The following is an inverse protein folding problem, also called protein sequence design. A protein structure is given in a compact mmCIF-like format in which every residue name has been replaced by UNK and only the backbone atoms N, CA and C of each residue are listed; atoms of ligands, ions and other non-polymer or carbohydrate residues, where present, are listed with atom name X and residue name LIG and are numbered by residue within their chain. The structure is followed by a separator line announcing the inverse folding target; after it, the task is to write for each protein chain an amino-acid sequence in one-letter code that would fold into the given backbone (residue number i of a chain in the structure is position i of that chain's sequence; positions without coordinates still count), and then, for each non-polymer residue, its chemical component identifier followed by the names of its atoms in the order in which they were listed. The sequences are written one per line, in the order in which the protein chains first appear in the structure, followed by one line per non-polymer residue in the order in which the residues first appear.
data_IF_973380718101
#
_entry.id   IF_973380718101
#
_cell.length_a   1.000
_cell.length_b   1.000
_cell.length_c   1.000
_cell.angle_alpha   90.00
_cell.angle_beta   90.00
_cell.angle_gamma   90.00
#
_symmetry.space_group_name_H-M   'P 1'
#
loop_
_entity.id
_entity.type
_entity.pdbx_description
1 polymer ?
#
# COMPACT_ATOMS: atom_id res chain seq x y z
N UNK A 1 -2.28 13.73 22.03
CA UNK A 1 -2.21 12.44 22.38
C UNK A 1 -2.10 11.18 21.03
N UNK A 2 -2.82 11.00 20.18
CA UNK A 2 -2.73 10.30 18.81
C UNK A 2 -1.89 9.75 18.04
N UNK A 3 -0.91 10.32 18.24
CA UNK A 3 0.35 10.51 17.56
C UNK A 3 0.95 9.38 18.44
N UNK A 4 1.20 10.44 19.58
CA UNK A 4 2.08 9.21 20.13
C UNK A 4 1.88 7.37 20.66
N UNK A 5 0.33 6.87 20.73
CA UNK A 5 -0.31 6.04 20.91
C UNK A 5 -0.25 5.15 19.81
N UNK A 6 -0.26 5.92 18.10
CA UNK A 6 0.02 5.29 16.57
C UNK A 6 1.26 4.84 16.69
N UNK A 7 2.34 5.76 17.19
CA UNK A 7 3.94 5.46 17.19
C UNK A 7 4.50 4.62 17.91
N UNK A 8 3.79 4.28 19.08
CA UNK A 8 3.90 3.47 20.14
C UNK A 8 3.86 1.94 19.88
N UNK A 9 2.27 2.13 19.20
CA UNK A 9 1.61 0.43 19.06
C UNK A 9 2.44 0.00 17.70
N UNK A 10 3.05 1.13 16.63
CA UNK A 10 3.80 0.66 15.61
C UNK A 10 5.11 0.22 16.00
N UNK A 11 6.09 0.52 17.03
CA UNK A 11 7.45 0.67 16.99
C UNK A 11 7.10 -1.07 18.43
N UNK A 12 6.21 -0.92 18.92
CA UNK A 12 5.99 -2.29 19.63
C UNK A 12 6.26 -3.52 18.83
N UNK A 13 5.30 -3.59 17.61
CA UNK A 13 5.05 -4.43 17.00
C UNK A 13 6.14 -4.56 15.62
N UNK A 14 6.96 -3.56 15.44
CA UNK A 14 7.80 -3.89 14.66
C UNK A 14 9.16 -4.26 15.47
N UNK A 15 9.50 -4.36 17.03
CA UNK A 15 10.27 -4.59 17.63
C UNK A 15 10.09 -6.22 17.88
N UNK A 16 8.97 -6.83 17.29
CA UNK A 16 9.13 -8.40 17.45
C UNK A 16 9.52 -9.21 15.94
N UNK A 17 9.91 -8.02 15.18
CA UNK A 17 10.48 -8.76 13.86
C UNK A 17 9.55 -9.13 12.92
N UNK A 18 8.41 -8.48 12.75
CA UNK A 18 7.38 -8.85 11.83
C UNK A 18 8.08 -8.02 10.60
N UNK A 19 7.19 -8.60 9.57
CA UNK A 19 7.28 -7.25 7.98
C UNK A 19 6.76 -5.71 8.82
N UNK A 20 7.51 -4.88 8.13
CA UNK A 20 6.84 -3.50 8.11
C UNK A 20 5.00 -3.50 7.96
N UNK A 21 4.83 -3.72 6.54
CA UNK A 21 3.89 -3.90 6.07
C UNK A 21 2.19 -4.44 6.99
N UNK A 22 3.12 -5.58 7.36
CA UNK A 22 2.16 -5.66 8.56
C UNK A 22 2.21 -5.19 10.06
N UNK A 23 3.17 -4.81 10.59
CA UNK A 23 3.21 -3.80 11.59
C UNK A 23 2.35 -2.25 11.64
N UNK A 24 2.27 -1.60 10.31
CA UNK A 24 1.39 -0.77 9.69
C UNK A 24 -0.14 -1.05 9.79
N UNK A 25 -0.18 -2.39 9.14
CA UNK A 25 -1.61 -2.52 9.04
C UNK A 25 -2.46 -2.89 10.65
N UNK A 26 -1.79 -3.31 11.32
CA UNK A 26 -2.20 -3.84 12.71
C UNK A 26 -2.17 -2.56 13.59
N UNK A 27 -1.28 -1.76 13.48
CA UNK A 27 -1.32 -0.79 13.94
C UNK A 27 -2.72 0.24 13.76
N UNK A 28 -2.87 0.17 12.19
CA UNK A 28 -4.16 0.97 12.23
C UNK A 28 -5.36 0.46 12.90
N UNK A 29 -5.43 -1.31 12.14
CA UNK A 29 -6.79 -1.82 12.83
C UNK A 29 -6.63 -1.65 14.60
N UNK A 30 -5.53 -1.95 15.39
CA UNK A 30 -5.57 -1.85 16.57
C UNK A 30 -6.25 -0.38 17.20
N UNK A 31 -5.69 0.81 16.56
CA UNK A 31 -6.04 2.16 17.12
C UNK A 31 -7.32 2.23 16.74
N UNK A 32 -7.86 1.92 15.51
CA UNK A 32 -9.25 1.94 15.12
C UNK A 32 -10.18 1.30 15.96
N UNK A 33 -10.46 0.22 16.60
CA UNK A 33 -10.97 -0.54 17.12
C UNK A 33 -10.81 -0.05 18.80
N UNK A 34 -9.68 0.15 19.42
CA UNK A 34 -9.32 0.54 20.62
C UNK A 34 -9.76 1.92 20.75
N UNK A 35 -9.52 2.86 19.75
CA UNK A 35 -9.33 4.59 20.63
C UNK A 35 -10.31 5.16 19.50
N UNK A 36 -11.18 4.40 18.62
CA UNK A 36 -12.04 5.84 17.61
C UNK A 36 -13.31 4.63 17.31
N UNK A 37 -14.60 5.75 17.29
CA UNK A 37 -15.44 5.44 17.00
C UNK A 37 -15.87 5.60 15.40
N UNK A 38 -15.12 5.13 14.62
CA UNK A 38 -15.27 5.64 13.00
C UNK A 38 -16.18 4.28 12.59
N UNK A 39 -17.11 4.76 11.63
CA UNK A 39 -18.69 3.90 11.04
C UNK A 39 -17.20 3.07 10.33
N UNK A 40 -17.29 1.72 10.00
CA UNK A 40 -16.49 0.60 9.44
C UNK A 40 -16.59 1.15 7.93
N UNK A 41 -18.05 1.49 7.47
CA UNK A 41 -18.34 1.71 6.48
C UNK A 41 -17.19 3.32 5.67
N UNK A 42 -16.77 3.76 6.74
CA UNK A 42 -15.83 5.25 6.16
C UNK A 42 -14.43 4.19 6.05
N UNK A 43 -14.11 3.31 7.11
CA UNK A 43 -12.73 2.48 6.72
C UNK A 43 -13.24 1.73 5.66
N UNK A 44 -13.78 1.32 4.96
CA UNK A 44 -13.86 0.67 3.45
C UNK A 44 -13.65 1.31 2.31
N UNK A 45 -14.70 2.75 2.81
CA UNK A 45 -14.73 3.45 1.70
C UNK A 45 -13.02 3.54 1.31
N UNK A 46 -12.44 4.39 2.44
CA UNK A 46 -10.85 4.79 2.59
C UNK A 46 -9.94 3.48 2.39
N UNK A 47 -9.97 2.60 2.25
CA UNK A 47 -9.28 1.50 1.94
C UNK A 47 -9.56 0.76 0.06
N UNK A 48 -11.03 1.11 -0.01
CA UNK A 48 -11.22 1.22 -1.66
C UNK A 48 -10.85 2.69 -2.32
N UNK A 49 -10.35 3.45 -1.91
CA UNK A 49 -9.82 4.92 -2.79
C UNK A 49 -8.75 4.86 -2.48
N UNK A 50 -8.04 3.49 -1.50
CA UNK A 50 -6.50 4.05 -1.69
C UNK A 50 -5.62 3.13 -2.60
N UNK A 51 -7.10 1.87 -3.24
CA UNK A 51 -6.10 1.11 -4.14
C UNK A 51 -6.45 1.58 -5.71
N UNK A 52 -8.00 2.59 -5.45
CA UNK A 52 -7.78 3.28 -7.31
C UNK A 52 -6.76 4.45 -7.74
N UNK A 53 -5.99 4.09 -6.85
CA UNK A 53 -4.27 5.54 -7.38
C UNK A 53 -4.07 4.94 -8.33
N UNK A 54 -4.07 6.36 -9.92
CA UNK A 54 -3.96 6.01 -11.07
C UNK A 54 -2.84 5.54 -11.40
N UNK A 55 -1.44 6.22 -10.17
CA UNK A 55 -0.23 5.65 -10.23
C UNK A 55 0.12 3.81 -9.66
N UNK A 56 -1.25 3.21 -8.98
CA UNK A 56 -0.63 1.94 -9.11
C UNK A 56 -1.24 1.20 -10.44
N UNK A 57 -2.03 1.33 -11.45
CA UNK A 57 -2.35 1.32 -12.46
C UNK A 57 -0.83 1.75 -13.82
N UNK A 58 -0.24 2.52 -13.17
CA UNK A 58 1.13 2.69 -14.23
C UNK A 58 1.25 1.15 -14.32
N UNK A 59 1.52 0.43 -12.85
CA UNK A 59 2.87 -0.94 -12.83
C UNK A 59 1.80 -1.39 -14.43
N UNK A 60 0.94 -2.08 -14.38
CA UNK A 60 0.23 -2.83 -15.28
C UNK A 60 0.18 -1.86 -16.93
N UNK A 61 0.42 -1.41 -17.30
CA UNK A 61 0.52 0.07 -18.12
C UNK A 61 1.67 -0.03 -18.34
N UNK A 62 3.02 -0.15 -18.01
CA UNK A 62 3.96 -0.05 -18.13
C UNK A 62 4.51 -1.77 -18.64
N UNK A 63 4.19 -2.48 -18.00
CA UNK A 63 4.37 -4.44 -18.41
C UNK A 63 4.12 -4.66 -19.20
N UNK A 64 2.79 -4.00 -20.11
CA UNK A 64 2.06 -3.75 -21.69
C UNK A 64 2.92 -3.60 -22.70
N UNK A 65 3.27 -2.11 -22.02
CA UNK A 65 3.92 -1.43 -23.17
C UNK A 65 5.03 -2.13 -23.05
N UNK A 66 6.04 -2.77 -22.16
CA UNK A 66 7.32 -3.38 -22.22
C UNK A 66 6.93 -4.41 -22.93
N UNK A 67 6.09 -5.35 -23.05
CA UNK A 67 5.54 -6.43 -23.66
C UNK A 67 5.14 -5.92 -25.08
N UNK A 68 4.62 -5.24 -25.55
CA UNK A 68 4.43 -4.43 -26.96
C UNK A 68 6.03 -4.01 -27.49
N UNK A 69 6.85 -3.20 -26.91
CA UNK A 69 8.21 -3.36 -26.88
C UNK A 69 9.42 -4.44 -27.59
N UNK A 70 8.95 -5.32 -26.84
CA UNK A 70 9.38 -6.56 -26.69
C UNK A 70 9.23 -7.42 -28.51
N UNK A 71 7.91 -7.18 -28.26
CA UNK A 71 7.25 -8.35 -29.11
C UNK A 71 7.39 -7.48 -30.24
N UNK A 72 7.00 -6.30 -30.54
CA UNK A 72 7.69 -5.63 -31.62
C UNK A 72 8.91 -5.22 -32.28
N UNK A 73 9.86 -5.78 -31.23
CA UNK A 73 11.12 -5.97 -31.90
C UNK A 73 12.12 -4.37 -31.86
N UNK A 74 10.69 -3.58 -31.19
CA UNK A 74 11.29 -2.32 -31.10
C UNK A 74 12.24 -2.32 -29.62
N UNK A 75 12.40 -2.96 -28.68
CA UNK A 75 13.31 -2.90 -27.49
C UNK A 75 14.80 -3.44 -27.85
N UNK A 76 14.83 -4.59 -29.08
CA UNK A 76 16.28 -5.06 -29.60
C UNK A 76 16.82 -3.67 -30.65
N UNK A 77 15.72 -2.64 -30.91
CA UNK A 77 16.18 -1.95 -32.36
C UNK A 77 16.65 -0.57 -31.21
N UNK A 78 16.32 -0.36 -29.67
CA UNK A 78 17.12 0.35 -28.86
C UNK A 78 18.25 0.35 -28.54
N UNK A 79 18.68 -0.81 -28.19
CA UNK A 79 20.11 -1.56 -27.34
C UNK A 79 20.89 -1.75 -28.49
N UNK A 80 20.93 -1.86 -29.72
CA UNK A 80 21.66 -1.64 -31.14
C UNK A 80 21.99 -0.15 -31.23
#
# INVERSE_FOLDING_TARGET
MNAIIIFTILLCLMLTGMPISISLGLTVLSFLFLFTQVPLEAVALKLFTGIEKFEIMAIPFFILAGNFLTHGGVARRMIR
#
